data_IF_550535455667
#
_entry.id   IF_550535455667
#
_cell.length_a   1.000
_cell.length_b   1.000
_cell.length_c   1.000
_cell.angle_alpha   90.00
_cell.angle_beta   90.00
_cell.angle_gamma   90.00
#
_symmetry.space_group_name_H-M   'P 1'
#
loop_
_entity.id
_entity.type
_entity.pdbx_description
1 polymer ?
#
# COMPACT_ATOMS: atom_id res chain seq x y z
N UNK A 1 14.58 -11.71 -7.51
CA UNK A 1 13.49 -11.40 -6.04
C UNK A 1 11.94 -11.73 -6.01
N UNK A 2 11.48 -12.63 -5.48
CA UNK A 2 10.37 -12.86 -5.58
C UNK A 2 9.12 -11.56 -4.95
N UNK A 3 8.55 -11.47 -6.17
CA UNK A 3 7.10 -10.52 -5.91
C UNK A 3 5.89 -11.19 -4.98
N UNK A 4 6.10 -10.28 -4.03
CA UNK A 4 4.57 -10.72 -3.04
C UNK A 4 3.65 -9.81 -3.10
N UNK A 5 2.21 -9.92 -2.65
CA UNK A 5 1.09 -9.70 -2.76
C UNK A 5 1.47 -8.59 -1.40
N UNK A 6 0.86 -7.29 -1.32
CA UNK A 6 0.91 -6.65 -0.05
C UNK A 6 -0.77 -5.40 -0.56
N UNK A 7 -1.37 -5.78 0.42
CA UNK A 7 -2.49 -5.25 0.87
C UNK A 7 -2.45 -4.47 2.20
N UNK A 8 -2.79 -2.66 1.71
CA UNK A 8 -2.68 -1.95 2.67
C UNK A 8 -4.39 -1.07 2.97
N UNK A 9 -4.43 -0.53 3.89
CA UNK A 9 -5.67 0.58 3.60
C UNK A 9 -5.07 2.25 3.73
N UNK A 10 -5.87 2.90 2.64
CA UNK A 10 -5.30 4.16 3.03
C UNK A 10 -6.37 5.24 2.61
N UNK A 11 -6.03 6.44 3.42
CA UNK A 11 -7.49 7.37 3.61
C UNK A 11 -6.41 8.19 2.26
N UNK A 12 -7.66 8.37 1.97
CA UNK A 12 -7.74 9.24 0.37
C UNK A 12 -7.85 11.01 0.61
N UNK A 13 -7.63 11.95 -0.06
CA UNK A 13 -7.74 13.22 0.68
C UNK A 13 -9.55 13.81 0.49
N UNK A 14 -10.30 13.26 0.32
CA UNK A 14 -11.45 13.08 0.49
C UNK A 14 -11.89 12.39 2.26
N UNK A 15 -11.31 12.03 2.50
CA UNK A 15 -11.67 11.10 3.45
C UNK A 15 -12.22 9.68 3.84
N UNK A 16 -12.38 9.41 2.42
CA UNK A 16 -12.24 7.74 2.41
C UNK A 16 -11.19 6.92 2.70
N UNK A 17 -11.35 5.76 2.77
CA UNK A 17 -10.86 4.76 3.21
C UNK A 17 -10.83 3.66 1.99
N UNK A 18 -9.58 3.85 1.14
CA UNK A 18 -9.43 2.74 0.24
C UNK A 18 -7.94 1.19 0.51
N UNK A 19 -8.66 0.28 -0.29
CA UNK A 19 -8.22 -1.02 0.33
C UNK A 19 -7.32 -1.18 -1.04
N UNK A 20 -6.25 -1.01 -0.63
CA UNK A 20 -4.66 -1.61 -2.26
C UNK A 20 -4.40 -2.14 -2.21
N UNK A 21 -4.00 -2.92 -3.43
CA UNK A 21 -3.13 -3.82 -3.35
C UNK A 21 -2.00 -3.33 -4.31
N UNK A 22 -0.76 -4.00 -4.05
CA UNK A 22 0.65 -3.88 -4.75
C UNK A 22 1.21 -5.10 -4.40
N UNK A 23 2.07 -5.35 -5.93
CA UNK A 23 2.96 -6.30 -5.83
C UNK A 23 4.07 -5.75 -5.33
N UNK A 24 4.81 -6.16 -4.60
CA UNK A 24 6.30 -5.58 -4.31
C UNK A 24 7.55 -6.71 -3.46
N UNK A 25 8.28 -6.58 -3.53
CA UNK A 25 9.43 -7.71 -2.80
C UNK A 25 9.50 -7.62 -1.45
N UNK A 26 9.17 -6.34 -0.91
CA UNK A 26 9.34 -6.50 0.73
C UNK A 26 8.03 -5.47 1.02
N UNK A 27 7.59 -5.29 2.23
CA UNK A 27 6.73 -4.10 3.20
C UNK A 27 7.22 -2.62 2.32
N UNK A 28 8.68 -2.40 2.74
CA UNK A 28 9.27 -0.93 2.42
C UNK A 28 8.55 -0.49 1.13
N UNK A 29 9.24 -0.98 -0.14
CA UNK A 29 8.74 -1.01 -1.63
C UNK A 29 7.37 -1.01 -1.49
N UNK A 30 6.45 -1.69 -1.02
CA UNK A 30 5.29 -2.10 -1.20
C UNK A 30 4.83 -0.59 -0.45
N UNK A 31 5.09 0.26 0.26
CA UNK A 31 4.80 1.71 0.97
C UNK A 31 5.03 2.90 0.01
N UNK A 32 6.35 2.69 -0.62
CA UNK A 32 6.94 3.66 -1.44
C UNK A 32 5.78 3.72 -2.72
N UNK A 33 6.09 2.89 -3.27
CA UNK A 33 4.92 2.35 -4.25
C UNK A 33 3.41 2.72 -4.18
N UNK A 34 2.95 2.40 -2.90
CA UNK A 34 1.51 2.90 -2.92
C UNK A 34 1.86 4.53 -2.35
N UNK A 35 2.47 5.14 -1.94
CA UNK A 35 3.33 6.23 -1.77
C UNK A 35 3.28 7.23 -3.11
N UNK A 36 3.71 6.63 -4.27
CA UNK A 36 4.43 7.08 -5.22
C UNK A 36 2.55 6.73 -6.53
N UNK A 37 1.85 6.15 -6.13
CA UNK A 37 1.31 5.90 -7.05
C UNK A 37 -0.14 6.54 -6.32
N UNK A 38 -0.92 7.13 -5.19
CA UNK A 38 -1.48 7.84 -4.38
C UNK A 38 -1.20 9.20 -3.87
N UNK A 39 -0.08 9.58 -4.32
CA UNK A 39 0.53 10.77 -4.25
C UNK A 39 0.82 11.07 -2.51
N UNK A 40 0.88 10.21 -1.56
CA UNK A 40 1.62 10.48 -0.36
C UNK A 40 0.36 10.31 0.26
N UNK A 41 -0.35 9.08 0.36
CA UNK A 41 -1.88 8.93 1.06
C UNK A 41 -1.28 8.67 2.23
N UNK A 42 -2.38 9.37 3.79
CA UNK A 42 -2.19 8.87 4.54
C UNK A 42 -2.69 7.33 4.74
N UNK A 43 -1.58 6.38 5.65
CA UNK A 43 -1.76 4.78 5.48
C UNK A 43 -2.94 4.49 6.86
N UNK A 44 -4.13 4.34 6.68
CA UNK A 44 -5.05 3.44 7.70
C UNK A 44 -4.62 2.28 8.82
N UNK A 45 -4.36 1.39 7.20
CA UNK A 45 -3.89 0.19 7.67
C UNK A 45 -1.79 0.05 6.85
N UNK A 46 -0.91 -0.49 7.66
CA UNK A 46 0.25 -0.39 7.12
C UNK A 46 0.29 -1.45 6.07
N UNK A 47 0.90 -1.67 4.86
CA UNK A 47 0.99 -2.55 3.69
C UNK A 47 1.68 -4.54 4.75
N UNK A 48 0.55 -5.21 4.22
CA UNK A 48 0.79 -6.87 5.21
C UNK A 48 0.57 -7.64 3.93
N UNK A 49 1.67 -8.24 4.29
CA UNK A 49 1.61 -9.28 2.90
C UNK A 49 0.68 -10.43 3.12
N UNK A 50 -0.01 -10.35 2.04
CA UNK A 50 -1.27 -11.81 1.43
C UNK A 50 -0.67 -12.62 0.67
N UNK A 51 -0.50 -13.45 1.93
CA UNK A 51 -0.62 -15.20 1.44
C UNK A 51 -1.30 -15.35 0.78
#
# INVERSE_FOLDING_TARGET
MAEKLFKAKIVLKNGSIQEVSVTASNVFNAKELIKMQYGNPRFFAEPKEVR
#
